data_IF_551719436087
#
_entry.id   IF_551719436087
#
_cell.length_a   1.000
_cell.length_b   1.000
_cell.length_c   1.000
_cell.angle_alpha   90.00
_cell.angle_beta   90.00
_cell.angle_gamma   90.00
#
_symmetry.space_group_name_H-M   'P 1'
#
loop_
_entity.id
_entity.type
_entity.pdbx_description
1 polymer ?
#
# COMPACT_ATOMS: atom_id res chain seq x y z
N UNK A 1 10.76 2.47 9.09
CA UNK A 1 10.25 1.03 9.27
C UNK A 1 9.77 0.70 7.80
N UNK A 2 9.77 -0.04 7.34
CA UNK A 2 9.78 -0.23 5.71
C UNK A 2 8.25 -0.13 5.06
N UNK A 3 7.64 -0.29 4.18
CA UNK A 3 6.76 0.21 3.98
C UNK A 3 5.78 -1.12 3.33
N UNK A 4 4.40 -1.47 3.20
CA UNK A 4 4.00 -2.66 3.10
C UNK A 4 2.75 -2.79 2.40
N UNK A 5 3.03 -3.61 0.96
CA UNK A 5 2.01 -3.63 -0.05
C UNK A 5 1.07 -4.87 0.13
N UNK A 6 -0.18 -4.94 0.68
CA UNK A 6 -0.96 -6.42 0.59
C UNK A 6 -1.37 -6.90 -0.50
N UNK A 7 -1.40 -7.56 -1.04
CA UNK A 7 -2.15 -8.06 -2.65
C UNK A 7 -2.89 -9.54 -2.47
N UNK A 8 -3.66 -9.70 -2.79
CA UNK A 8 -4.11 -10.55 -3.04
C UNK A 8 -6.31 -10.99 -3.31
N UNK A 9 -6.39 -11.91 -3.77
CA UNK A 9 -8.06 -11.97 -3.94
C UNK A 9 -9.08 -11.80 -3.18
N UNK A 10 -10.12 -11.06 -3.23
CA UNK A 10 -11.26 -10.58 -2.80
C UNK A 10 -11.78 -12.01 -1.62
N UNK A 11 -11.27 -11.12 -0.49
CA UNK A 11 -12.22 -12.62 0.77
C UNK A 11 -10.62 -12.96 1.30
N UNK A 12 -10.21 -12.79 0.54
CA UNK A 12 -8.41 -14.04 1.30
C UNK A 12 -8.20 -13.53 2.56
N UNK A 13 -8.76 -12.59 3.18
CA UNK A 13 -7.99 -12.15 4.86
C UNK A 13 -7.39 -10.64 4.66
N UNK A 14 -7.04 -10.06 3.78
CA UNK A 14 -6.75 -9.36 3.39
C UNK A 14 -7.21 -8.39 4.83
N UNK A 15 -7.99 -7.21 5.08
CA UNK A 15 -8.60 -6.82 5.95
C UNK A 15 -8.03 -7.28 7.49
N UNK A 16 -8.39 -8.85 7.67
CA UNK A 16 -7.39 -9.30 8.79
C UNK A 16 -6.24 -9.00 8.88
N UNK A 17 -5.65 -9.70 8.12
CA UNK A 17 -3.87 -8.61 8.08
C UNK A 17 -3.49 -7.59 8.61
N UNK A 18 -4.69 -6.24 7.97
CA UNK A 18 -4.11 -4.76 7.85
C UNK A 18 -4.24 -4.76 9.50
N UNK A 19 -5.86 -5.16 10.02
CA UNK A 19 -6.53 -5.05 11.59
C UNK A 19 -4.57 -5.63 12.53
N UNK A 20 -4.63 -6.46 12.21
CA UNK A 20 -3.15 -7.24 13.32
C UNK A 20 -1.81 -6.38 12.70
N UNK A 21 -1.92 -6.01 11.94
CA UNK A 21 -0.41 -5.49 11.84
C UNK A 21 -0.65 -3.84 12.47
N UNK A 22 -1.85 -3.38 12.28
CA UNK A 22 -2.00 -2.04 13.17
C UNK A 22 -1.83 -1.80 14.50
N UNK A 23 -2.45 -3.11 14.94
CA UNK A 23 -2.95 -3.61 16.02
C UNK A 23 -1.30 -3.70 16.88
N UNK A 24 -0.39 -4.56 16.21
CA UNK A 24 0.94 -5.25 16.75
C UNK A 24 1.97 -3.56 16.55
N UNK A 25 1.64 -2.87 15.79
CA UNK A 25 2.35 -1.59 15.26
C UNK A 25 1.72 -0.49 16.59
N UNK A 26 0.71 -0.44 17.06
CA UNK A 26 0.49 0.61 18.08
C UNK A 26 0.74 -0.19 19.55
N UNK A 27 0.44 -1.00 20.02
CA UNK A 27 0.07 -1.97 21.28
C UNK A 27 1.81 -2.41 21.39
N UNK A 28 2.13 -3.22 20.83
CA UNK A 28 4.00 -3.70 21.18
C UNK A 28 4.83 -2.60 20.47
N UNK A 29 4.81 -2.44 19.49
CA UNK A 29 5.92 -1.42 18.79
C UNK A 29 5.86 0.29 19.86
N UNK A 30 4.48 0.56 19.88
CA UNK A 30 3.86 1.93 20.45
C UNK A 30 3.93 2.95 19.24
N UNK A 31 3.86 2.56 18.72
CA UNK A 31 3.93 3.45 17.46
C UNK A 31 2.70 4.07 17.28
N UNK A 32 2.71 5.86 16.74
CA UNK A 32 1.44 6.63 16.89
C UNK A 32 0.99 5.91 15.07
N UNK A 33 0.00 4.81 15.34
CA UNK A 33 -0.72 4.33 13.99
C UNK A 33 -1.98 4.68 13.77
N UNK A 34 -2.19 5.99 12.80
CA UNK A 34 -3.31 6.41 11.82
C UNK A 34 -4.21 4.82 11.01
N UNK A 35 -5.24 4.95 11.19
CA UNK A 35 -6.02 3.87 10.47
C UNK A 35 -6.96 4.69 9.33
N UNK A 36 -6.82 4.85 8.24
CA UNK A 36 -7.27 5.39 7.05
C UNK A 36 -8.32 4.31 6.68
N UNK A 37 -10.02 4.38 6.69
CA UNK A 37 -11.02 3.29 6.67
C UNK A 37 -12.14 4.07 5.81
N UNK A 38 -11.94 3.67 4.47
CA UNK A 38 -13.31 4.15 3.25
C UNK A 38 -14.37 3.08 3.43
N UNK A 39 -14.08 1.92 3.70
CA UNK A 39 -15.14 0.91 3.61
C UNK A 39 -15.85 0.55 5.15
N UNK A 40 -15.06 0.83 6.11
CA UNK A 40 -15.19 1.05 7.48
C UNK A 40 -15.08 -0.39 7.92
N UNK A 41 -14.50 -1.35 7.31
CA UNK A 41 -13.87 -2.47 7.08
C UNK A 41 -12.59 -3.12 8.16
N UNK A 42 -11.72 -2.42 8.14
CA UNK A 42 -10.77 -2.03 8.91
C UNK A 42 -11.08 -2.14 10.59
N UNK A 43 -11.55 -1.14 11.09
CA UNK A 43 -11.64 -0.75 12.48
C UNK A 43 -13.29 -0.25 12.70
N UNK A 44 -14.07 -1.08 11.41
CA UNK A 44 -15.37 -1.04 11.77
C UNK A 44 -16.45 0.45 11.72
N UNK A 45 -17.82 0.43 11.72
CA UNK A 45 -18.23 1.83 11.41
C UNK A 45 -18.83 2.38 12.59
N UNK A 46 -18.79 2.03 14.18
CA UNK A 46 -19.34 2.26 15.20
C UNK A 46 -18.88 4.05 15.77
N UNK A 47 -19.31 4.76 16.89
CA UNK A 47 -18.32 5.90 17.38
C UNK A 47 -16.98 5.16 17.72
N UNK A 48 -17.14 4.49 18.22
CA UNK A 48 -15.85 3.47 18.93
C UNK A 48 -14.75 2.50 17.88
N UNK A 49 -13.53 2.77 17.52
CA UNK A 49 -13.20 2.05 17.23
C UNK A 49 -12.98 0.67 16.89
N UNK A 50 -13.02 -0.49 16.24
CA UNK A 50 -12.91 -2.11 16.63
C UNK A 50 -11.75 -2.17 17.20
N UNK A 51 -11.75 -3.22 18.72
CA UNK A 51 -11.18 -3.68 19.53
C UNK A 51 -9.68 -4.04 18.57
N UNK A 52 -10.16 -4.75 17.60
CA UNK A 52 -8.85 -5.56 16.77
C UNK A 52 -8.20 -4.65 16.10
N UNK A 53 -7.69 -2.89 16.04
CA UNK A 53 -6.97 -2.55 16.01
C UNK A 53 -6.12 -1.53 16.89
N UNK A 54 -6.04 -1.82 18.01
CA UNK A 54 -5.81 -1.88 19.70
C UNK A 54 -5.98 -0.37 19.86
N UNK A 55 -4.63 0.67 19.76
CA UNK A 55 -4.51 1.87 20.35
C UNK A 55 -4.53 2.74 19.03
N UNK A 56 -4.47 1.94 17.61
CA UNK A 56 -4.60 2.69 16.72
C UNK A 56 -5.51 3.77 16.40
N UNK A 57 -5.37 4.95 16.02
CA UNK A 57 -6.31 5.96 15.49
C UNK A 57 -7.30 5.79 14.61
N UNK A 58 -8.57 5.88 14.50
CA UNK A 58 -9.06 5.62 13.43
C UNK A 58 -9.52 7.23 12.46
N UNK A 59 -9.65 7.25 11.66
CA UNK A 59 -9.60 8.14 10.37
C UNK A 59 -10.83 7.70 9.34
N UNK A 60 -12.07 7.83 9.35
CA UNK A 60 -12.92 7.50 8.50
C UNK A 60 -13.11 8.69 7.52
N UNK A 61 -13.12 7.73 5.96
CA UNK A 61 -13.42 8.40 5.10
C UNK A 61 -14.93 8.33 4.21
N UNK A 62 -15.51 9.75 4.34
CA UNK A 62 -17.09 9.46 4.19
C UNK A 62 -17.55 9.35 2.57
N UNK A 63 -16.45 9.42 1.99
CA UNK A 63 -16.54 9.32 0.27
C UNK A 63 -15.34 8.92 -0.11
N UNK A 64 -15.30 8.26 -0.73
CA UNK A 64 -13.94 7.09 -1.50
C UNK A 64 -13.09 8.47 -2.07
N UNK A 65 -13.96 9.41 -2.67
CA UNK A 65 -13.32 9.98 -3.78
C UNK A 65 -12.40 11.25 -2.72
N UNK A 66 -12.59 10.98 -1.75
CA UNK A 66 -11.84 12.23 -0.78
C UNK A 66 -10.40 11.44 0.18
N UNK A 67 -10.85 9.95 -0.10
CA UNK A 67 -9.47 9.30 0.39
C UNK A 67 -8.24 10.30 0.20
N UNK A 68 -8.03 10.34 -0.69
CA UNK A 68 -6.61 11.08 -0.68
C UNK A 68 -6.13 12.70 -0.20
N UNK A 69 -7.18 12.86 0.11
CA UNK A 69 -7.33 14.13 0.89
C UNK A 69 -6.89 13.31 2.43
N UNK A 70 -8.05 12.54 2.84
CA UNK A 70 -7.60 12.65 4.57
C UNK A 70 -6.44 12.23 4.43
N UNK A 71 -6.25 11.22 3.74
CA UNK A 71 -4.34 10.68 3.65
C UNK A 71 -3.82 11.61 4.00
N UNK A 72 -3.34 12.53 2.26
CA UNK A 72 -2.81 14.20 3.44
C UNK A 72 -2.86 14.61 5.03
N UNK A 73 -4.06 14.89 4.93
CA UNK A 73 -4.62 15.67 6.49
C UNK A 73 -3.85 14.82 7.92
N UNK A 74 -3.92 13.57 7.80
CA UNK A 74 -3.55 12.40 8.62
C UNK A 74 -1.76 12.58 8.95
N UNK A 75 -1.01 13.04 7.20
CA UNK A 75 0.41 13.72 8.05
C UNK A 75 0.76 14.74 8.31
N UNK A 76 -0.55 15.46 7.89
CA UNK A 76 -0.17 17.31 8.61
C UNK A 76 -0.66 17.21 9.92
N UNK A 77 -1.71 16.46 10.44
CA UNK A 77 -2.53 17.09 11.85
C UNK A 77 -2.35 16.06 12.52
N UNK A 78 -1.54 14.62 12.42
CA UNK A 78 -2.23 13.77 13.04
C UNK A 78 -0.06 13.42 13.23
N UNK A 79 0.42 13.79 13.33
CA UNK A 79 1.93 13.08 12.79
C UNK A 79 2.20 11.82 13.04
N UNK A 80 1.39 10.73 12.33
CA UNK A 80 1.70 9.84 12.53
C UNK A 80 3.05 9.00 12.28
N UNK A 81 3.52 8.06 12.63
CA UNK A 81 4.71 7.25 13.03
C UNK A 81 4.15 5.84 11.50
N UNK A 82 3.30 5.55 11.14
CA UNK A 82 2.82 4.81 10.80
C UNK A 82 1.08 5.13 10.00
N UNK A 83 0.73 4.81 9.04
CA UNK A 83 -0.50 4.83 7.93
C UNK A 83 -1.23 3.40 7.76
N UNK A 84 -1.77 3.24 8.05
CA UNK A 84 -2.75 1.94 7.33
C UNK A 84 -3.80 2.37 6.91
N UNK A 85 -3.92 1.91 5.55
CA UNK A 85 -4.76 2.42 4.67
C UNK A 85 -5.58 0.93 3.55
N UNK A 86 -6.79 1.00 3.95
CA UNK A 86 -7.47 0.47 3.52
C UNK A 86 -7.16 -0.23 1.80
N UNK A 87 -7.54 0.86 1.03
CA UNK A 87 -7.37 0.22 -0.16
C UNK A 87 -6.71 1.71 -1.15
N UNK A 88 -5.82 1.00 -2.21
CA UNK A 88 -5.27 2.20 -2.84
C UNK A 88 -5.54 1.72 -4.18
N UNK A 89 -6.60 2.76 -4.52
CA UNK A 89 -7.29 2.25 -6.39
C UNK A 89 -6.85 3.29 -7.47
N UNK A 90 -6.53 4.76 -7.07
CA UNK A 90 -6.96 5.52 -7.57
C UNK A 90 -5.25 6.15 -7.94
N UNK A 91 -5.41 7.06 -9.01
CA UNK A 91 -3.96 8.15 -9.12
C UNK A 91 -3.62 8.75 -8.33
N UNK A 92 -4.92 9.61 -8.01
CA UNK A 92 -4.56 10.51 -6.77
C UNK A 92 -3.68 10.18 -4.94
N UNK A 93 -4.61 8.77 -4.84
CA UNK A 93 -4.28 8.00 -3.57
C UNK A 93 -2.81 7.27 -4.18
N UNK A 94 -2.38 7.60 -5.18
CA UNK A 94 -0.92 6.22 -5.46
C UNK A 94 -0.22 7.73 -5.08
N UNK A 95 -0.22 9.01 -6.17
CA UNK A 95 0.30 10.05 -5.54
C UNK A 95 0.46 10.41 -4.02
N UNK A 96 -0.41 10.83 -3.48
CA UNK A 96 -0.96 10.30 -2.17
C UNK A 96 0.18 9.72 -1.15
N UNK A 97 -0.08 8.47 -1.56
CA UNK A 97 1.57 7.51 -0.90
C UNK A 97 2.32 7.74 -0.82
N UNK A 98 2.92 8.08 -2.22
CA UNK A 98 4.30 8.16 -2.71
C UNK A 98 4.92 10.10 -1.71
N UNK A 99 3.94 11.10 -1.74
CA UNK A 99 4.40 11.88 -0.84
C UNK A 99 4.37 11.70 0.68
N UNK A 100 3.38 11.24 1.23
CA UNK A 100 3.46 10.17 2.35
C UNK A 100 4.84 9.87 2.84
N UNK A 101 5.19 8.88 1.81
CA UNK A 101 6.38 7.95 2.27
C UNK A 101 7.60 8.81 2.28
N UNK A 102 7.74 9.62 1.35
CA UNK A 102 9.13 10.61 0.87
C UNK A 102 9.24 11.57 2.21
N UNK A 103 8.23 11.88 3.08
CA UNK A 103 8.00 12.26 4.21
C UNK A 103 8.47 11.37 5.39
N UNK A 104 8.88 10.54 5.10
CA UNK A 104 9.55 9.16 6.05
C UNK A 104 8.89 8.12 7.02
N UNK A 105 7.27 8.57 6.33
CA UNK A 105 6.17 7.76 7.61
C UNK A 105 5.84 6.54 6.71
N UNK A 106 6.02 5.22 7.64
CA UNK A 106 5.64 4.51 7.17
C UNK A 106 4.14 3.67 6.25
N UNK A 107 4.07 3.35 5.09
CA UNK A 107 2.61 2.81 5.06
C UNK A 107 2.52 1.14 4.99
N UNK A 108 1.37 0.89 5.38
CA UNK A 108 0.59 -0.37 4.92
C UNK A 108 -0.33 -0.37 4.31
N UNK A 109 -0.57 -0.87 3.20
CA UNK A 109 -1.84 -0.72 2.31
C UNK A 109 -2.03 -2.13 1.57
N UNK A 110 -3.44 -1.79 1.30
CA UNK A 110 -3.72 -3.16 0.37
C UNK A 110 -4.29 -2.56 -0.85
N UNK A 111 -3.85 -3.39 -2.16
CA UNK A 111 -4.30 -2.63 -3.23
C UNK A 111 -5.13 -3.78 -4.43
N UNK A 112 -5.99 -3.13 -5.61
CA UNK A 112 -6.49 -4.56 -6.14
C UNK A 112 -5.19 -4.83 -7.14
N UNK A 113 -5.41 -6.57 -6.98
CA UNK A 113 -4.65 -6.94 -8.09
C UNK A 113 -4.01 -8.79 -7.16
N UNK A 114 -4.02 -9.44 -7.65
CA UNK A 114 -3.56 -10.50 -7.05
C UNK A 114 -2.42 -11.09 -7.21
N UNK A 115 -1.56 -10.51 -7.95
CA UNK A 115 -0.05 -10.90 -8.58
C UNK A 115 0.58 -9.60 -8.73
N UNK A 116 1.84 -9.16 -8.14
CA UNK A 116 2.75 -8.19 -9.00
C UNK A 116 2.67 -7.59 -10.49
N UNK A 117 2.65 -8.98 -11.31
CA UNK A 117 2.45 -8.84 -12.54
C UNK A 117 0.97 -7.73 -12.91
N UNK A 118 -0.22 -8.05 -12.38
CA UNK A 118 -1.19 -7.15 -12.36
C UNK A 118 -0.85 -5.86 -11.95
N UNK A 119 -0.01 -5.35 -10.84
CA UNK A 119 0.61 -4.24 -10.44
C UNK A 119 1.18 -3.04 -11.07
N UNK A 120 1.99 -4.09 -11.68
CA UNK A 120 2.43 -3.51 -12.90
C UNK A 120 1.72 -3.09 -14.07
N UNK A 121 1.26 -3.63 -14.45
CA UNK A 121 0.44 -3.73 -15.55
C UNK A 121 -0.71 -2.40 -15.38
N UNK A 122 -1.01 -2.15 -14.42
CA UNK A 122 -2.17 -1.20 -14.08
C UNK A 122 -1.41 0.17 -13.92
N UNK A 123 -1.32 1.36 -14.84
CA UNK A 123 -0.77 2.61 -14.96
C UNK A 123 -0.92 3.51 -13.95
N UNK A 124 -2.04 3.19 -12.56
CA UNK A 124 -2.78 3.80 -11.87
C UNK A 124 -1.27 3.56 -10.44
N UNK A 125 -1.56 2.01 -10.61
CA UNK A 125 -0.31 1.26 -9.44
C UNK A 125 0.62 0.81 -9.55
N UNK A 126 1.21 0.98 -10.78
CA UNK A 126 2.87 0.67 -10.99
C UNK A 126 3.98 1.83 -10.32
N UNK A 127 3.25 2.81 -10.09
CA UNK A 127 3.61 3.72 -9.63
C UNK A 127 4.39 3.13 -8.21
N UNK A 128 3.66 2.57 -7.57
CA UNK A 128 3.72 2.16 -6.14
C UNK A 128 4.70 1.08 -5.61
N UNK A 129 5.14 0.66 -7.16
CA UNK A 129 6.06 -0.29 -6.88
C UNK A 129 7.72 0.40 -7.38
N UNK A 130 7.53 1.71 -7.64
CA UNK A 130 8.83 2.04 -8.54
C UNK A 130 8.47 2.57 -10.28
N UNK A 131 7.55 2.27 -10.55
CA UNK A 131 7.04 2.68 -12.17
C UNK A 131 7.49 1.69 -12.57
N UNK A 132 7.65 1.55 -14.49
CA UNK A 132 8.23 0.99 -15.50
C UNK A 132 8.61 1.83 -16.69
N UNK A 133 9.72 1.32 -16.71
CA UNK A 133 9.71 2.05 -18.59
C UNK A 133 10.45 0.69 -19.29
N UNK A 134 10.56 0.98 -20.86
CA UNK A 134 10.99 0.65 -21.53
C UNK A 134 12.74 0.93 -22.14
N UNK A 135 13.47 -0.35 -21.68
CA UNK A 135 14.74 -0.07 -21.80
C UNK A 135 15.59 -0.69 -22.77
N UNK A 136 15.68 -0.14 -24.30
CA UNK A 136 16.31 -0.85 -25.02
C UNK A 136 18.15 -1.50 -24.74
N UNK A 137 18.49 -2.23 -24.80
CA UNK A 137 19.59 -3.13 -24.61
C UNK A 137 20.44 -2.86 -25.64
N UNK A 138 21.48 -3.04 -25.93
CA UNK A 138 22.65 -3.49 -26.77
C UNK A 138 22.80 -4.48 -27.34
N UNK A 139 23.00 -5.38 -28.13
CA UNK A 139 23.06 -6.31 -28.46
C UNK A 139 24.01 -7.73 -27.95
N UNK A 140 24.96 -7.01 -26.84
CA UNK A 140 26.17 -7.77 -26.28
C UNK A 140 25.30 -7.87 -25.18
N UNK A 141 24.44 -6.96 -24.69
CA UNK A 141 24.06 -7.25 -23.25
C UNK A 141 22.59 -8.07 -23.41
N UNK A 142 21.73 -8.01 -24.18
CA UNK A 142 20.84 -8.72 -24.84
C UNK A 142 21.04 -10.20 -24.99
N UNK A 143 22.02 -10.52 -25.66
CA UNK A 143 23.06 -11.88 -25.34
C UNK A 143 22.96 -12.21 -23.81
N UNK A 144 24.10 -11.26 -23.55
CA UNK A 144 24.53 -11.89 -21.95
C UNK A 144 23.42 -12.60 -20.72
N UNK A 145 22.24 -11.81 -21.45
CA UNK A 145 21.15 -11.58 -20.36
C UNK A 145 20.20 -12.82 -20.69
N UNK A 146 20.48 -13.47 -22.04
CA UNK A 146 19.57 -14.33 -22.74
C UNK A 146 18.16 -13.62 -22.98
N UNK A 147 17.68 -12.44 -23.45
CA UNK A 147 16.46 -11.89 -23.66
C UNK A 147 16.48 -10.92 -24.79
N UNK A 148 15.45 -10.13 -24.98
CA UNK A 148 14.96 -9.45 -25.92
C UNK A 148 15.93 -7.93 -25.23
N UNK A 149 16.11 -7.42 -26.95
CA UNK A 149 16.63 -5.93 -26.83
C UNK A 149 15.56 -4.93 -25.75
N UNK A 150 14.64 -5.22 -25.64
CA UNK A 150 14.18 -3.79 -24.99
C UNK A 150 13.35 -5.03 -23.94
N UNK A 151 13.61 -4.60 -22.67
CA UNK A 151 12.96 -4.92 -21.30
C UNK A 151 12.63 -4.19 -20.70
N UNK A 152 11.81 -4.58 -19.36
CA UNK A 152 11.37 -3.62 -18.42
C UNK A 152 11.79 -3.13 -16.96
N UNK A 153 12.57 -2.02 -17.23
CA UNK A 153 13.17 -1.33 -15.63
C UNK A 153 11.99 -0.93 -14.90
N UNK A 154 12.49 -0.55 -13.52
CA UNK A 154 11.89 0.64 -12.25
C UNK A 154 12.26 1.63 -12.60
N UNK A 155 11.44 2.45 -13.03
CA UNK A 155 11.29 3.86 -13.50
C UNK A 155 12.29 5.11 -12.12
N UNK A 156 11.88 4.29 -11.01
CA UNK A 156 12.18 5.13 -10.25
C UNK A 156 12.04 4.82 -8.82
N UNK A 157 12.97 4.66 -7.25
CA UNK A 157 12.68 3.93 -6.30
C UNK A 157 11.35 4.00 -6.05
N UNK A 158 10.27 2.85 -5.58
CA UNK A 158 9.09 2.13 -4.98
C UNK A 158 8.98 2.97 -3.59
N UNK A 159 7.33 3.29 -3.68
CA UNK A 159 7.19 3.75 -2.50
C UNK A 159 6.49 2.91 -1.27
N UNK A 160 6.47 1.43 -2.19
CA UNK A 160 6.28 0.55 -1.28
C UNK A 160 7.49 -0.14 -1.21
N UNK A 161 8.35 -1.00 -0.08
CA UNK A 161 9.37 -1.62 0.08
C UNK A 161 9.40 -3.16 -0.11
N UNK A 162 8.25 -3.53 0.53
CA UNK A 162 7.96 -5.08 0.78
C UNK A 162 6.36 -5.04 -0.09
N UNK A 163 6.22 -6.27 -0.81
CA UNK A 163 5.27 -6.63 -1.57
C UNK A 163 4.70 -8.10 -0.40
N UNK A 164 3.73 -7.84 -0.16
CA UNK A 164 2.87 -9.26 0.33
C UNK A 164 1.86 -9.99 -0.74
N UNK A 165 1.73 -10.89 -1.28
CA UNK A 165 1.03 -11.63 -1.87
C UNK A 165 0.44 -13.10 -1.05
N UNK A 166 -1.25 -12.50 -0.65
CA UNK A 166 -1.73 -13.61 -0.20
C UNK A 166 -2.27 -14.73 -0.75
N UNK A 167 -2.13 -16.08 -1.03
CA UNK A 167 -2.45 -17.07 -1.61
C UNK A 167 -3.25 -17.75 -0.81
N UNK A 168 -4.51 -18.69 -1.58
CA UNK A 168 -5.08 -19.69 -1.29
C UNK A 168 -3.81 -20.75 -0.46
N UNK A 169 -4.69 -21.82 0.69
CA UNK A 169 -4.21 -21.98 1.51
C UNK A 169 -3.71 -23.56 0.50
N UNK A 170 -4.89 -23.90 -0.52
CA UNK A 170 -4.99 -25.25 -1.59
C UNK A 170 -3.95 -24.85 -2.81
N UNK A 171 -3.30 -23.35 -2.84
CA UNK A 171 -2.49 -23.40 -4.14
C UNK A 171 -1.38 -23.17 -3.74
#
# INVERSE_FOLDING_TARGET
>A
GKSILIMGKPGIGKTTMLREIARLLADKENKRVVVIDTSNEIAGDGDIPHPAIGSARRMQVKNTNLQHDVMIEAVENHMPQVIVIDEISTEKESMAARTIAERGVQLIATAHGNTLDNIIINPTLSDLVGGVKSVTLGDIEARRRKTQKTVLEREFEPTFDILVEIVDRNE
#
